data_IF_699738124444
#
_entry.id   IF_699738124444
#
_cell.length_a   1.000
_cell.length_b   1.000
_cell.length_c   1.000
_cell.angle_alpha   90.00
_cell.angle_beta   90.00
_cell.angle_gamma   90.00
#
_symmetry.space_group_name_H-M   'P 1'
#
loop_
_entity.id
_entity.type
_entity.pdbx_description
1 polymer ?
#
# COMPACT_ATOMS: atom_id res chain seq x y z
N UNK A 1 2.46 -9.55 19.98
CA UNK A 1 3.48 -9.79 21.18
C UNK A 1 4.55 -8.76 21.29
N UNK A 2 4.08 -7.69 22.23
CA UNK A 2 5.30 -6.65 22.49
C UNK A 2 6.84 -8.18 22.86
N UNK A 3 8.18 -7.93 22.27
CA UNK A 3 9.05 -8.16 22.83
C UNK A 3 10.29 -7.60 23.30
N UNK A 4 10.15 -7.78 24.45
CA UNK A 4 11.34 -7.11 25.68
C UNK A 4 12.66 -7.80 25.91
N UNK A 5 13.81 -7.46 26.15
CA UNK A 5 14.84 -7.90 26.52
C UNK A 5 15.66 -8.27 25.43
N UNK A 6 16.78 -9.17 25.76
CA UNK A 6 17.93 -9.68 24.81
C UNK A 6 17.24 -10.42 23.64
N UNK A 7 18.30 -10.24 22.61
CA UNK A 7 17.94 -10.86 21.16
C UNK A 7 18.15 -12.06 21.72
N UNK A 8 16.73 -13.34 21.09
CA UNK A 8 17.01 -14.31 21.47
C UNK A 8 17.42 -15.58 20.13
N UNK A 9 17.48 -16.54 20.14
CA UNK A 9 17.48 -17.18 19.29
C UNK A 9 16.01 -17.50 18.39
N UNK A 10 15.99 -17.72 17.29
CA UNK A 10 14.62 -17.80 16.51
C UNK A 10 14.18 -16.38 16.10
N UNK A 11 14.55 -15.36 16.72
CA UNK A 11 13.59 -14.02 16.86
C UNK A 11 15.08 -13.24 15.00
N UNK A 12 14.08 -12.71 14.13
CA UNK A 12 14.61 -11.89 13.28
C UNK A 12 15.03 -10.68 14.03
N UNK A 13 16.15 -10.08 13.25
CA UNK A 13 17.08 -8.83 13.73
C UNK A 13 17.18 -8.28 12.16
N UNK A 14 17.24 -6.58 12.26
CA UNK A 14 17.48 -6.06 11.44
C UNK A 14 19.03 -5.39 11.49
N UNK A 15 19.88 -5.49 10.97
CA UNK A 15 21.64 -4.96 10.92
C UNK A 15 21.35 -4.09 9.97
N UNK A 16 21.59 -2.92 10.69
CA UNK A 16 21.43 -1.30 9.49
C UNK A 16 22.81 -0.73 9.72
N UNK A 17 23.43 -0.97 8.63
CA UNK A 17 25.18 -0.34 8.03
C UNK A 17 25.17 1.25 8.33
N UNK A 18 25.99 2.07 8.89
CA UNK A 18 26.70 3.41 8.45
C UNK A 18 26.36 3.97 7.43
N UNK A 19 25.62 3.62 6.00
CA UNK A 19 25.60 4.03 5.27
C UNK A 19 23.75 3.74 4.88
N UNK A 20 23.43 3.26 5.57
CA UNK A 20 21.59 3.10 5.96
C UNK A 20 21.31 1.78 5.16
N UNK A 21 21.94 1.00 4.63
CA UNK A 21 21.92 -0.51 4.33
C UNK A 21 21.66 -1.53 5.32
N UNK A 22 20.51 -2.20 5.19
CA UNK A 22 19.44 -2.87 5.95
C UNK A 22 20.02 -4.28 5.46
N UNK A 23 19.93 -5.67 6.11
CA UNK A 23 20.19 -6.71 6.51
C UNK A 23 19.21 -7.10 7.30
N UNK A 24 18.48 -8.38 7.02
CA UNK A 24 17.07 -8.98 8.08
C UNK A 24 17.38 -9.98 7.90
N UNK A 25 17.55 -10.82 9.07
CA UNK A 25 18.10 -11.92 9.04
C UNK A 25 17.64 -12.79 10.97
N UNK A 26 17.47 -14.06 10.73
CA UNK A 26 16.91 -15.11 11.62
C UNK A 26 18.31 -15.58 12.35
N UNK A 27 18.19 -15.05 13.67
CA UNK A 27 19.16 -15.45 14.55
C UNK A 27 19.12 -16.99 14.67
N UNK A 28 19.66 -17.98 14.44
CA UNK A 28 20.32 -19.16 14.48
C UNK A 28 21.54 -19.65 15.01
N UNK A 29 21.70 -20.04 16.56
CA UNK A 29 22.67 -20.28 17.19
C UNK A 29 23.74 -21.41 16.34
N UNK A 30 25.07 -20.98 16.16
CA UNK A 30 25.96 -21.14 15.40
C UNK A 30 25.70 -20.79 14.01
N UNK A 31 24.82 -20.03 13.52
CA UNK A 31 24.32 -19.65 11.81
C UNK A 31 25.73 -17.72 12.30
N UNK A 32 25.65 -17.96 11.07
CA UNK A 32 26.37 -16.24 10.26
C UNK A 32 25.69 -15.93 9.41
N UNK A 33 25.87 -14.37 9.30
CA UNK A 33 25.47 -13.59 8.24
C UNK A 33 27.08 -13.55 7.51
N UNK A 34 26.58 -13.28 6.08
CA UNK A 34 28.16 -13.12 4.91
C UNK A 34 27.45 -11.98 4.56
N UNK A 35 28.37 -10.94 4.41
CA UNK A 35 27.99 -9.49 4.23
C UNK A 35 29.28 -9.11 2.96
N UNK A 36 29.09 -8.15 2.43
CA UNK A 36 30.22 -7.42 1.48
C UNK A 36 31.57 -6.87 2.15
N UNK A 37 31.73 -7.28 3.96
CA UNK A 37 32.24 -6.18 4.36
C UNK A 37 32.41 -7.48 5.47
N UNK A 38 32.23 -8.99 5.37
CA UNK A 38 32.97 -9.93 6.13
C UNK A 38 31.95 -10.46 7.04
N UNK A 39 31.69 -11.44 8.09
CA UNK A 39 31.00 -11.86 8.30
C UNK A 39 30.74 -11.64 9.79
N UNK A 40 29.16 -11.86 10.21
CA UNK A 40 28.79 -11.65 11.57
C UNK A 40 28.40 -12.89 11.77
N UNK A 41 28.83 -13.47 13.09
CA UNK A 41 28.38 -14.71 14.22
C UNK A 41 27.22 -14.25 14.56
N UNK A 42 25.49 -15.43 14.26
CA UNK A 42 24.40 -14.99 15.45
C UNK A 42 24.66 -15.19 16.65
N UNK A 43 25.86 -15.93 17.38
CA UNK A 43 26.29 -16.65 18.84
C UNK A 43 26.93 -14.94 19.32
N UNK A 44 27.49 -14.05 18.23
CA UNK A 44 27.82 -12.61 19.04
C UNK A 44 26.33 -11.79 19.01
N UNK A 45 25.67 -11.78 18.90
CA UNK A 45 24.43 -11.25 18.63
C UNK A 45 23.37 -11.73 19.67
N UNK A 46 22.91 -12.90 19.73
CA UNK A 46 22.31 -13.64 20.71
C UNK A 46 22.61 -13.08 22.40
N UNK A 47 21.44 -12.98 22.93
CA UNK A 47 21.89 -12.36 24.20
C UNK A 47 22.43 -11.03 24.42
N UNK A 48 22.19 -10.14 23.20
CA UNK A 48 22.55 -8.34 23.20
C UNK A 48 21.49 -7.81 23.62
N UNK A 49 21.55 -6.91 24.14
CA UNK A 49 20.37 -5.95 24.21
C UNK A 49 20.03 -5.41 22.79
N UNK A 50 18.67 -4.87 22.11
CA UNK A 50 18.48 -4.30 21.19
C UNK A 50 19.06 -3.03 21.12
N UNK A 51 19.31 -2.57 20.27
CA UNK A 51 20.32 -1.29 19.95
C UNK A 51 22.11 -1.58 20.28
N UNK A 52 22.23 -2.80 19.92
CA UNK A 52 23.76 -2.82 20.22
C UNK A 52 24.54 -2.61 18.63
N UNK A 53 25.21 -2.22 18.53
CA UNK A 53 26.68 -2.79 17.92
C UNK A 53 27.59 -3.83 17.23
N UNK A 54 27.42 -3.87 16.27
CA UNK A 54 28.15 -5.20 16.01
C UNK A 54 29.24 -5.06 15.29
N UNK A 55 30.17 -6.10 15.07
CA UNK A 55 31.34 -5.65 13.83
C UNK A 55 32.08 -6.56 13.23
N UNK A 56 31.90 -6.70 11.90
CA UNK A 56 31.90 -7.90 11.01
C UNK A 56 33.57 -8.48 11.44
N UNK A 57 33.79 -9.83 11.14
CA UNK A 57 35.14 -10.41 11.67
C UNK A 57 35.21 -10.77 9.81
N UNK A 58 36.58 -10.74 9.42
CA UNK A 58 37.42 -11.37 8.64
C UNK A 58 37.24 -12.80 8.19
N UNK A 59 36.01 -13.83 7.53
CA UNK A 59 36.18 -14.75 7.23
C UNK A 59 37.47 -15.98 6.88
N UNK A 60 38.05 -16.70 6.75
CA UNK A 60 39.10 -17.71 5.78
C UNK A 60 38.48 -17.58 4.56
N UNK A 61 39.40 -16.93 3.91
CA UNK A 61 39.30 -17.22 2.10
C UNK A 61 38.77 -15.57 1.86
N UNK A 62 38.56 -14.66 2.75
CA UNK A 62 37.59 -13.31 2.02
C UNK A 62 38.84 -12.18 2.03
N UNK A 63 39.88 -12.32 2.92
CA UNK A 63 40.69 -11.67 2.43
C UNK A 63 41.69 -11.46 1.83
N UNK A 64 41.59 -10.69 0.68
CA UNK A 64 42.48 -9.88 -0.54
C UNK A 64 43.99 -9.77 0.11
N UNK A 65 44.63 -10.65 -0.49
CA UNK A 65 46.03 -9.80 -0.23
C UNK A 65 46.50 -9.35 -1.14
N UNK A 66 47.61 -8.27 -0.42
CA UNK A 66 48.28 -6.82 -0.83
C UNK A 66 48.10 -7.77 -2.29
N UNK A 67 49.18 -9.09 -2.57
CA UNK A 67 49.57 -9.58 -3.97
C UNK A 67 48.09 -9.14 -4.90
N UNK A 68 46.93 -9.69 -4.55
CA UNK A 68 46.09 -10.01 -5.26
C UNK A 68 45.35 -8.18 -5.61
N UNK A 69 45.29 -7.57 -4.60
CA UNK A 69 44.76 -6.25 -4.61
C UNK A 69 45.73 -5.63 -5.76
N UNK A 70 47.19 -6.05 -5.73
CA UNK A 70 47.62 -5.05 -6.98
C UNK A 70 47.93 -5.31 -7.83
N UNK A 71 47.90 -6.89 -8.24
CA UNK A 71 47.36 -7.60 -9.89
C UNK A 71 46.15 -6.61 -10.16
N UNK A 72 45.17 -6.56 -9.34
CA UNK A 72 43.63 -6.00 -9.61
C UNK A 72 43.90 -4.72 -10.26
N UNK A 73 44.62 -3.91 -9.74
CA UNK A 73 45.01 -2.66 -10.18
C UNK A 73 46.86 -2.34 -9.21
N UNK A 74 47.36 -2.27 -10.64
CA UNK A 74 48.95 -2.36 -9.59
C UNK A 74 49.08 -0.59 -9.28
N UNK A 75 48.21 0.56 -9.98
CA UNK A 75 48.76 1.79 -9.83
C UNK A 75 48.20 2.85 -8.84
N UNK A 76 47.00 1.72 -8.25
CA UNK A 76 46.22 2.44 -7.39
C UNK A 76 45.64 1.21 -6.22
N UNK A 77 46.50 0.16 -5.70
CA UNK A 77 45.97 -0.90 -5.32
C UNK A 77 45.61 -0.76 -3.44
N UNK A 78 45.44 0.38 -3.17
CA UNK A 78 45.01 1.07 -2.17
C UNK A 78 43.56 1.37 -2.16
N UNK A 79 43.23 1.88 -3.15
CA UNK A 79 41.73 2.20 -3.67
C UNK A 79 40.95 0.83 -4.07
N UNK A 80 41.60 -0.25 -4.32
CA UNK A 80 40.58 -1.20 -4.84
C UNK A 80 40.30 -2.36 -3.83
N UNK A 81 41.24 -2.57 -2.46
CA UNK A 81 41.47 -3.45 -1.86
C UNK A 81 40.27 -2.87 -0.71
N UNK A 82 38.90 -4.13 -0.89
CA UNK A 82 38.33 -3.88 0.35
C UNK A 82 39.05 -4.11 1.45
N UNK A 83 38.36 -3.11 2.16
CA UNK A 83 38.63 -3.46 3.93
C UNK A 83 37.48 -4.58 4.46
N UNK A 84 38.10 -5.59 4.36
CA UNK A 84 37.61 -7.19 4.99
C UNK A 84 37.01 -6.92 6.58
N UNK A 85 36.42 -7.27 6.91
CA UNK A 85 35.87 -7.09 8.34
C UNK A 85 36.08 -5.06 9.04
N UNK A 86 35.84 -5.43 10.28
CA UNK A 86 35.32 -3.99 11.27
C UNK A 86 34.31 -3.68 10.45
N UNK A 87 33.94 -3.78 9.77
CA UNK A 87 32.55 -3.09 9.38
C UNK A 87 31.27 -2.85 10.19
N UNK A 88 30.69 -1.57 11.12
CA UNK A 88 29.94 -1.60 11.94
C UNK A 88 28.14 -2.01 11.69
N UNK A 89 27.69 -2.50 12.38
CA UNK A 89 25.60 -2.69 12.12
C UNK A 89 25.24 -2.58 13.07
N UNK A 90 24.46 -1.50 13.36
CA UNK A 90 23.08 -1.55 14.82
C UNK A 90 22.58 -2.35 14.11
N UNK A 91 21.81 -3.29 15.52
CA UNK A 91 21.10 -4.66 15.81
C UNK A 91 19.61 -3.82 16.77
N UNK A 92 18.32 -4.21 15.53
CA UNK A 92 17.40 -3.81 16.22
C UNK A 92 16.20 -4.95 15.77
N UNK A 93 15.66 -5.42 16.88
CA UNK A 93 14.33 -6.25 15.96
C UNK A 93 13.42 -5.46 15.10
N UNK A 94 13.29 -6.08 13.71
CA UNK A 94 12.51 -5.26 12.55
C UNK A 94 11.55 -4.67 13.03
N UNK A 95 10.63 -3.34 13.06
CA UNK A 95 9.55 -3.23 13.08
C UNK A 95 8.86 -3.95 11.95
N UNK A 96 7.14 -4.04 12.17
CA UNK A 96 6.27 -5.08 11.24
C UNK A 96 6.25 -4.46 9.96
N UNK A 97 6.23 -2.87 9.62
CA UNK A 97 6.79 -2.53 8.14
C UNK A 97 7.96 -2.86 7.72
N UNK A 98 9.12 -3.23 8.87
CA UNK A 98 10.88 -3.59 8.07
C UNK A 98 10.75 -5.05 8.04
N UNK A 99 9.78 -5.61 8.67
CA UNK A 99 9.64 -7.26 8.35
C UNK A 99 9.06 -7.37 7.46
N UNK A 100 7.45 -6.64 6.98
CA UNK A 100 6.94 -7.31 5.62
C UNK A 100 7.00 -6.74 4.27
N UNK A 101 8.43 -5.72 4.16
CA UNK A 101 8.93 -5.30 3.34
C UNK A 101 10.25 -6.39 3.04
N UNK A 102 11.16 -6.86 4.10
CA UNK A 102 12.16 -7.81 3.81
C UNK A 102 11.57 -9.55 4.00
N UNK A 103 10.64 -9.83 4.74
CA UNK A 103 10.06 -10.95 4.66
C UNK A 103 9.92 -12.00 3.22
N UNK A 104 9.66 -13.33 2.70
CA UNK A 104 9.65 -13.58 1.65
C UNK A 104 8.30 -13.68 0.92
N UNK A 105 7.89 -13.69 -0.10
CA UNK A 105 6.98 -13.35 -0.66
C UNK A 105 6.95 -13.90 -1.78
N UNK A 106 5.61 -14.64 -1.81
CA UNK A 106 5.14 -14.81 -3.46
C UNK A 106 3.85 -14.19 -4.34
N UNK A 107 3.51 -13.27 -3.21
CA UNK A 107 2.82 -12.43 -4.11
C UNK A 107 3.19 -10.78 -3.85
N UNK A 108 2.56 -10.20 -5.09
CA UNK A 108 2.84 -8.49 -4.55
C UNK A 108 2.09 -8.12 -2.68
N UNK A 109 2.86 -7.42 -2.09
CA UNK A 109 2.07 -7.24 -0.83
C UNK A 109 1.78 -5.66 -1.37
N UNK A 110 0.57 -5.40 -0.36
CA UNK A 110 0.55 -3.61 -0.53
C UNK A 110 1.47 -2.74 0.43
N UNK A 111 1.11 -1.98 0.27
CA UNK A 111 2.74 -0.60 1.09
C UNK A 111 2.42 -0.43 2.76
N UNK A 112 3.41 -0.39 2.91
CA UNK A 112 2.74 -0.07 4.41
C UNK A 112 1.95 1.03 5.04
N UNK A 113 2.13 2.27 4.07
CA UNK A 113 1.17 3.85 4.19
C UNK A 113 -0.19 3.41 4.04
N UNK A 114 -0.55 2.42 2.31
CA UNK A 114 -1.79 1.75 2.40
C UNK A 114 -2.52 0.80 2.97
N UNK A 115 -1.82 0.10 4.20
CA UNK A 115 -1.98 -0.73 4.96
C UNK A 115 -2.29 0.27 6.12
N UNK A 116 -1.47 1.32 6.83
CA UNK A 116 -1.75 2.06 8.10
C UNK A 116 -3.12 3.02 7.55
N UNK A 117 -3.45 3.50 6.17
CA UNK A 117 -4.64 4.16 5.99
C UNK A 117 -5.92 3.15 6.01
N UNK A 118 -5.41 1.49 5.87
CA UNK A 118 -6.98 0.36 5.96
C UNK A 118 -7.15 0.65 7.51
N UNK A 119 -6.04 0.38 8.31
CA UNK A 119 -6.43 0.37 9.81
C UNK A 119 -7.36 1.37 10.44
N UNK A 120 -6.73 2.63 9.60
CA UNK A 120 -7.34 3.65 10.23
C UNK A 120 -8.97 4.39 9.84
N UNK A 121 -8.96 4.10 8.51
CA UNK A 121 -10.42 4.21 7.83
C UNK A 121 -11.89 3.09 8.32
N UNK A 122 -10.76 2.17 8.50
CA UNK A 122 -12.10 0.63 8.92
C UNK A 122 -12.02 0.76 10.57
N UNK A 123 -11.30 1.55 11.21
CA UNK A 123 -11.60 2.11 12.71
C UNK A 123 -11.00 0.52 13.33
N UNK A 124 -10.02 -0.42 12.71
CA UNK A 124 -9.79 -1.77 13.27
C UNK A 124 -8.99 -1.76 14.71
N UNK A 125 -9.86 -2.27 15.10
CA UNK A 125 -9.17 -2.36 17.15
C UNK A 125 -9.21 -3.77 17.57
N UNK A 126 -8.37 -3.86 18.81
CA UNK A 126 -8.73 -4.90 19.66
C UNK A 126 -10.03 -5.21 19.95
N UNK A 127 -9.78 -6.79 19.88
CA UNK A 127 -11.65 -7.35 20.36
C UNK A 127 -12.54 -7.72 19.02
N UNK A 128 -12.03 -7.09 18.26
CA UNK A 128 -12.28 -7.14 16.22
C UNK A 128 -12.77 -8.28 16.13
N UNK A 129 -13.50 -9.03 15.05
CA UNK A 129 -13.71 -10.05 14.44
C UNK A 129 -13.80 -8.99 12.40
N UNK A 130 -12.44 -10.17 12.15
CA UNK A 130 -12.35 -9.21 10.98
C UNK A 130 -12.43 -10.40 9.75
N UNK A 131 -12.73 -10.15 8.74
CA UNK A 131 -12.86 -10.98 7.74
C UNK A 131 -11.59 -10.20 6.57
N UNK A 132 -10.82 -11.05 6.15
CA UNK A 132 -9.49 -10.70 5.27
C UNK A 132 -10.23 -11.44 3.93
N UNK A 133 -10.14 -11.02 2.59
CA UNK A 133 -9.60 -11.99 1.62
C UNK A 133 -8.89 -11.41 0.69
N UNK A 134 -7.97 -12.68 0.15
CA UNK A 134 -6.98 -12.01 -0.68
C UNK A 134 -5.44 -11.99 0.38
N UNK A 135 -5.02 -13.27 1.04
CA UNK A 135 -4.22 -13.15 2.12
C UNK A 135 -3.11 -12.95 1.63
N UNK A 136 -2.62 -13.50 -0.12
CA UNK A 136 -0.99 -13.39 -0.34
C UNK A 136 -0.11 -13.92 0.41
N UNK A 137 1.35 -12.80 0.70
CA UNK A 137 2.23 -13.26 1.28
C UNK A 137 2.04 -12.68 3.13
N UNK A 138 0.38 -12.17 3.58
CA UNK A 138 0.33 -11.69 4.77
C UNK A 138 0.55 -10.39 5.11
N UNK A 139 1.00 -9.63 4.30
CA UNK A 139 1.60 -8.26 4.93
C UNK A 139 0.03 -7.07 5.79
N UNK A 140 -0.66 -7.61 4.84
CA UNK A 140 -1.74 -7.07 5.51
C UNK A 140 -2.61 -7.96 6.94
N UNK A 141 -2.62 -9.39 6.39
CA UNK A 141 -3.12 -9.92 8.03
C UNK A 141 -2.10 -10.43 8.70
N UNK A 142 -0.76 -9.93 9.03
CA UNK A 142 -0.15 -9.54 10.01
C UNK A 142 -0.62 -8.09 10.40
N UNK A 143 -0.67 -7.22 10.05
CA UNK A 143 -1.04 -6.27 10.59
C UNK A 143 -2.86 -5.96 11.17
N UNK A 144 -3.20 -6.76 10.63
CA UNK A 144 -4.43 -6.77 10.99
C UNK A 144 -4.82 -8.48 12.39
N UNK A 145 -3.91 -8.86 12.66
CA UNK A 145 -3.48 -9.91 13.71
C UNK A 145 -3.29 -8.86 14.94
N UNK A 146 -2.27 -7.64 14.27
CA UNK A 146 -1.43 -7.58 15.33
C UNK A 146 -2.24 -6.56 16.18
N UNK A 147 -3.36 -5.81 15.27
CA UNK A 147 -4.15 -4.57 15.37
C UNK A 147 -5.49 -5.45 16.21
N UNK A 148 -6.54 -6.66 16.23
CA UNK A 148 -7.41 -7.48 16.89
C UNK A 148 -6.67 -8.06 17.88
N UNK A 149 -6.22 -8.17 17.99
CA UNK A 149 -4.94 -9.20 19.31
C UNK A 149 -5.38 -10.20 19.91
N UNK A 150 -5.46 -10.98 20.73
CA UNK A 150 -5.50 -12.24 20.89
C UNK A 150 -7.20 -12.35 21.57
N UNK A 151 -7.78 -11.36 22.04
CA UNK A 151 -9.44 -10.97 22.31
C UNK A 151 -9.93 -11.10 21.36
N UNK A 152 -9.61 -10.68 19.47
CA UNK A 152 -10.60 -10.47 18.48
C UNK A 152 -10.40 -11.57 17.53
N UNK A 153 -10.14 -11.70 16.50
CA UNK A 153 -10.15 -12.88 15.47
C UNK A 153 -10.32 -12.32 13.99
N UNK A 154 -9.03 -13.07 13.61
CA UNK A 154 -8.94 -12.97 12.16
C UNK A 154 -9.14 -13.80 11.19
N UNK A 155 -10.70 -13.48 10.45
CA UNK A 155 -10.51 -14.71 9.33
C UNK A 155 -9.83 -14.16 7.99
N UNK A 156 -8.85 -15.49 7.49
CA UNK A 156 -8.15 -14.70 6.31
C UNK A 156 -8.31 -15.84 5.32
N UNK A 157 -9.21 -14.98 3.99
CA UNK A 157 -9.38 -16.37 2.79
C UNK A 157 -8.07 -16.46 2.05
N UNK A 158 -7.60 -17.20 1.12
CA UNK A 158 -6.60 -17.53 0.11
C UNK A 158 -7.32 -18.02 -0.86
N UNK A 159 -7.16 -17.91 -1.97
CA UNK A 159 -7.66 -18.94 -2.92
C UNK A 159 -6.91 -20.03 -2.95
N UNK A 160 -5.32 -19.53 -3.00
CA UNK A 160 -3.71 -20.36 -3.88
C UNK A 160 -3.34 -21.03 -2.26
N UNK A 161 -3.67 -22.47 -2.15
CA UNK A 161 -2.78 -22.95 -1.11
C UNK A 161 -1.69 -22.95 -0.86
N UNK A 162 -0.18 -22.77 -1.68
CA UNK A 162 0.89 -22.05 -1.86
C UNK A 162 0.65 -20.79 -0.79
N UNK A 163 0.20 -20.12 -1.32
CA UNK A 163 0.15 -18.33 -0.58
C UNK A 163 -0.05 -18.78 0.98
N UNK A 164 -1.58 -19.20 1.58
CA UNK A 164 -1.61 -19.51 2.31
C UNK A 164 -0.54 -20.27 3.52
N UNK A 165 -0.16 -21.22 2.88
CA UNK A 165 1.17 -21.12 3.30
C UNK A 165 2.63 -20.64 3.36
N UNK A 166 2.73 -19.77 2.58
CA UNK A 166 3.53 -18.39 2.62
C UNK A 166 3.19 -17.54 3.29
N UNK A 167 1.73 -16.98 3.48
CA UNK A 167 1.19 -16.24 5.01
C UNK A 167 1.41 -16.91 6.10
N UNK A 168 0.76 -18.01 6.65
CA UNK A 168 1.01 -18.77 7.34
C UNK A 168 2.48 -18.88 8.33
N UNK A 169 3.33 -19.31 7.24
CA UNK A 169 4.47 -18.92 7.63
C UNK A 169 5.02 -17.79 7.93
N UNK A 170 4.83 -16.56 7.63
CA UNK A 170 5.43 -15.38 8.02
C UNK A 170 4.72 -14.85 8.91
N UNK A 171 3.44 -14.90 9.33
CA UNK A 171 3.00 -14.95 10.51
C UNK A 171 3.45 -15.80 11.53
N UNK A 172 3.63 -16.89 11.42
CA UNK A 172 4.23 -17.92 12.69
C UNK A 172 5.87 -17.34 12.90
N UNK A 173 6.94 -16.99 12.16
CA UNK A 173 7.86 -16.31 12.20
C UNK A 173 7.40 -15.31 13.08
N UNK A 174 6.96 -14.30 12.46
CA UNK A 174 7.05 -13.19 12.74
C UNK A 174 6.26 -12.86 14.34
N UNK A 175 5.09 -13.65 14.90
CA UNK A 175 4.58 -14.00 16.04
C UNK A 175 5.66 -14.88 17.21
N UNK A 176 6.41 -15.86 16.56
CA UNK A 176 7.08 -16.71 17.05
C UNK A 176 6.23 -17.89 17.14
N UNK A 177 4.94 -18.06 17.08
CA UNK A 177 4.05 -19.46 16.78
C UNK A 177 2.90 -18.49 16.56
N UNK A 178 2.44 -19.79 15.45
CA UNK A 178 0.72 -19.30 14.55
C UNK A 178 -0.29 -18.55 15.70
N UNK A 179 -0.71 -17.67 15.07
CA UNK A 179 -1.07 -17.28 16.25
C UNK A 179 -2.79 -18.02 16.41
N UNK A 180 -3.34 -17.73 17.40
CA UNK A 180 -4.45 -18.94 17.95
C UNK A 180 -6.12 -18.35 17.32
N UNK A 181 -5.71 -16.69 17.38
CA UNK A 181 -6.70 -15.97 16.80
C UNK A 181 -6.99 -16.00 15.65
N UNK A 182 -6.51 -16.71 14.76
CA UNK A 182 -6.69 -16.40 13.24
C UNK A 182 -6.69 -17.96 12.97
N UNK A 183 -8.19 -17.79 11.67
CA UNK A 183 -8.62 -18.65 11.34
C UNK A 183 -8.11 -18.46 9.35
N UNK A 184 -7.21 -19.04 8.82
CA UNK A 184 -6.57 -19.33 7.34
C UNK A 184 -7.73 -20.14 6.95
N UNK A 185 -8.58 -20.25 5.45
CA UNK A 185 -9.27 -20.50 5.24
C UNK A 185 -8.51 -20.94 3.57
N UNK A 186 -8.45 -22.02 3.21
CA UNK A 186 -7.82 -22.22 1.39
C UNK A 186 -9.33 -22.38 0.88
N UNK A 187 -9.38 -21.49 -0.44
CA UNK A 187 -10.94 -21.61 -1.23
C UNK A 187 -11.01 -20.38 -1.92
N UNK A 188 -11.72 -20.21 -2.91
CA UNK A 188 -12.47 -18.85 -3.65
C UNK A 188 -13.34 -18.51 -2.95
N UNK A 189 -13.23 -16.94 -2.54
CA UNK A 189 -14.03 -16.37 -1.73
C UNK A 189 -15.84 -16.95 -1.99
N UNK A 190 -16.23 -17.04 -3.68
CA UNK A 190 -17.77 -17.33 -3.75
C UNK A 190 -17.77 -18.79 -3.19
N UNK A 191 -17.08 -19.77 -3.00
CA UNK A 191 -17.25 -20.98 -2.04
C UNK A 191 -16.91 -20.60 -0.75
N UNK A 192 -15.97 -20.76 -0.26
CA UNK A 192 -15.93 -20.33 1.17
C UNK A 192 -17.04 -19.01 2.27
N UNK A 193 -17.32 -18.32 1.57
CA UNK A 193 -18.27 -17.22 2.08
C UNK A 193 -19.37 -17.86 2.47
N UNK A 194 -19.87 -18.53 1.54
CA UNK A 194 -21.32 -19.42 2.48
C UNK A 194 -21.71 -19.81 3.50
N UNK A 195 -20.71 -20.46 3.49
CA UNK A 195 -20.46 -21.08 4.69
C UNK A 195 -19.94 -20.26 6.12
N UNK A 196 -19.73 -18.84 5.98
CA UNK A 196 -19.56 -17.88 7.20
C UNK A 196 -20.59 -17.83 7.59
N UNK A 197 -20.64 -17.32 8.81
CA UNK A 197 -22.01 -17.06 9.37
C UNK A 197 -22.79 -15.43 9.39
N UNK A 198 -23.74 -15.26 9.30
CA UNK A 198 -24.56 -14.10 9.11
C UNK A 198 -23.98 -12.94 10.26
N UNK A 199 -24.23 -11.76 9.46
CA UNK A 199 -23.99 -10.35 10.74
C UNK A 199 -22.80 -10.95 11.91
N UNK A 200 -21.53 -11.49 11.18
CA UNK A 200 -20.40 -12.21 12.36
C UNK A 200 -19.29 -11.32 11.76
N UNK A 201 -19.25 -10.39 11.29
CA UNK A 201 -17.55 -9.57 11.03
C UNK A 201 -18.01 -8.27 11.29
N UNK A 202 -17.10 -7.35 12.07
CA UNK A 202 -17.46 -6.33 12.38
C UNK A 202 -17.10 -5.10 11.07
N UNK A 203 -15.82 -5.92 10.54
CA UNK A 203 -14.54 -5.56 9.16
C UNK A 203 -14.60 -6.38 8.20
N UNK A 204 -14.60 -5.80 6.85
CA UNK A 204 -14.18 -6.56 5.68
C UNK A 204 -13.11 -5.90 4.86
N UNK A 205 -11.68 -6.66 4.88
CA UNK A 205 -10.85 -5.88 3.98
C UNK A 205 -11.02 -6.97 2.48
N UNK A 206 -11.02 -6.41 1.16
CA UNK A 206 -10.89 -7.38 0.16
C UNK A 206 -9.52 -6.93 -0.50
N UNK A 207 -8.54 -7.59 -0.69
CA UNK A 207 -7.82 -7.22 -1.85
C UNK A 207 -7.87 -8.62 -2.60
N UNK A 208 -8.60 -8.00 -3.95
CA UNK A 208 -8.99 -9.10 -4.94
C UNK A 208 -9.05 -8.38 -5.87
N UNK A 209 -9.02 -9.31 -7.36
CA UNK A 209 -9.40 -8.04 -8.84
C UNK A 209 -10.40 -7.91 -9.10
N UNK A 210 -11.58 -8.31 -8.72
CA UNK A 210 -13.17 -8.12 -8.73
C UNK A 210 -13.84 -8.08 -7.50
N UNK A 211 -13.87 -7.06 -6.38
CA UNK A 211 -14.43 -6.80 -5.56
C UNK A 211 -15.63 -6.98 -5.68
N UNK A 212 -16.60 -6.38 -6.68
CA UNK A 212 -17.63 -6.07 -7.09
C UNK A 212 -18.35 -7.08 -7.34
N UNK A 213 -18.52 -8.06 -7.23
CA UNK A 213 -19.00 -9.55 -7.24
C UNK A 213 -19.09 -10.13 -6.22
N UNK A 214 -18.49 -9.55 -5.20
CA UNK A 214 -17.99 -10.05 -4.16
C UNK A 214 -19.24 -9.28 -2.61
N UNK A 215 -19.65 -7.80 -3.07
CA UNK A 215 -20.06 -7.20 -2.07
C UNK A 215 -21.58 -7.92 -1.54
N UNK A 216 -22.26 -8.75 -2.22
CA UNK A 216 -23.63 -9.03 -1.90
C UNK A 216 -23.52 -10.41 -0.56
N UNK A 217 -22.33 -11.35 -0.87
CA UNK A 217 -21.80 -12.08 0.48
C UNK A 217 -20.74 -11.53 1.50
N UNK A 218 -20.52 -10.14 1.07
CA UNK A 218 -19.68 -9.64 2.01
C UNK A 218 -20.81 -8.86 3.17
N UNK A 219 -21.77 -8.61 2.77
CA UNK A 219 -22.65 -7.74 3.13
C UNK A 219 -24.13 -8.62 4.07
N UNK A 220 -23.94 -9.89 3.63
CA UNK A 220 -24.48 -10.86 4.53
C UNK A 220 -23.58 -11.15 6.10
N UNK A 221 -21.90 -11.15 5.58
CA UNK A 221 -21.25 -11.75 6.49
C UNK A 221 -21.04 -10.86 7.78
N UNK A 222 -21.19 -9.39 6.89
CA UNK A 222 -20.80 -8.37 7.91
C UNK A 222 -21.97 -7.81 8.87
N UNK A 223 -21.64 -7.20 10.00
CA UNK A 223 -22.69 -6.95 10.90
C UNK A 223 -23.01 -5.71 10.52
N UNK A 224 -24.55 -5.08 10.72
CA UNK A 224 -24.64 -3.72 10.18
C UNK A 224 -23.88 -3.05 11.00
N UNK A 225 -23.80 -1.77 9.80
CA UNK A 225 -22.53 -0.52 10.55
C UNK A 225 -21.04 -0.96 10.59
N UNK A 226 -21.10 -2.16 9.79
CA UNK A 226 -19.60 -2.69 9.96
C UNK A 226 -18.97 -2.09 8.98
N UNK A 227 -17.81 -2.33 8.84
CA UNK A 227 -16.50 -1.31 7.76
C UNK A 227 -16.46 -2.05 6.52
N UNK A 228 -16.06 -1.99 5.49
CA UNK A 228 -15.65 -2.75 4.09
C UNK A 228 -15.25 -1.54 3.76
N UNK A 229 -13.69 -2.38 3.68
CA UNK A 229 -12.82 -1.62 2.79
C UNK A 229 -11.94 -2.79 1.00
N UNK A 230 -12.34 -1.95 0.23
CA UNK A 230 -12.24 -3.03 -1.07
C UNK A 230 -10.03 -2.05 -1.45
N UNK A 231 -9.45 -2.61 -1.89
CA UNK A 231 -8.12 -2.18 -2.33
C UNK A 231 -8.00 -2.95 -3.70
N UNK A 232 -8.47 -1.12 -4.79
CA UNK A 232 -7.90 -1.76 -5.92
C UNK A 232 -6.79 -0.68 -6.82
N UNK A 233 -6.02 -1.47 -7.82
CA UNK A 233 -5.29 -0.77 -8.58
C UNK A 233 -5.37 0.45 -9.77
N UNK A 234 -6.85 0.23 -9.98
CA UNK A 234 -6.50 0.93 -11.34
C UNK A 234 -8.35 1.87 -11.43
N UNK A 235 -8.26 2.78 -11.77
CA UNK A 235 -9.36 3.72 -11.81
C UNK A 235 -10.81 2.65 -12.34
N UNK A 236 -10.61 1.89 -13.14
CA UNK A 236 -11.76 1.24 -13.84
C UNK A 236 -11.83 0.30 -12.94
N UNK A 237 -11.63 -0.27 -11.63
CA UNK A 237 -11.69 -1.26 -11.20
C UNK A 237 -12.31 -0.17 -9.54
N UNK A 238 -12.17 0.85 -9.52
CA UNK A 238 -12.15 1.93 -8.30
C UNK A 238 -13.70 2.42 -8.71
N UNK A 239 -13.91 3.13 -9.92
CA UNK A 239 -15.25 2.86 -10.57
C UNK A 239 -16.49 1.95 -10.46
N UNK A 240 -15.62 0.83 -10.67
CA UNK A 240 -16.94 -0.55 -10.78
C UNK A 240 -17.24 -0.92 -9.23
N UNK A 241 -16.42 -0.93 -8.31
CA UNK A 241 -16.57 -1.04 -6.88
C UNK A 241 -17.36 -0.31 -6.46
N UNK A 242 -17.22 1.06 -6.76
CA UNK A 242 -18.00 2.12 -6.40
C UNK A 242 -19.80 2.39 -6.57
N UNK A 243 -19.82 1.57 -8.10
CA UNK A 243 -20.91 1.88 -8.46
C UNK A 243 -22.22 0.53 -8.01
N UNK A 244 -20.75 -0.66 -8.13
CA UNK A 244 -22.07 -1.57 -7.24
C UNK A 244 -22.49 -1.56 -5.96
N UNK A 245 -21.52 -0.78 -4.99
CA UNK A 245 -21.71 -0.35 -3.71
C UNK A 245 -23.07 0.39 -3.68
N UNK A 246 -23.17 1.35 -4.83
CA UNK A 246 -24.19 2.56 -4.65
C UNK A 246 -25.44 1.83 -5.32
N UNK A 247 -25.30 0.62 -6.63
CA UNK A 247 -26.38 -0.28 -6.52
C UNK A 247 -27.10 -1.26 -6.14
N UNK A 248 -26.32 -1.74 -5.23
CA UNK A 248 -26.77 -2.74 -4.06
C UNK A 248 -28.32 -1.80 -3.39
N UNK A 249 -27.75 -1.31 -2.65
CA UNK A 249 -28.44 -0.20 -1.66
C UNK A 249 -27.90 -0.64 -0.28
N UNK A 250 -27.18 -1.97 -0.40
CA UNK A 250 -26.58 -2.37 1.03
C UNK A 250 -25.35 -1.46 1.45
N UNK A 251 -24.56 -0.41 0.82
CA UNK A 251 -23.60 0.28 1.55
C UNK A 251 -24.04 1.86 1.63
N UNK A 252 -23.06 2.59 2.49
CA UNK A 252 -23.41 3.87 2.48
C UNK A 252 -22.49 4.47 1.11
N UNK A 253 -22.76 5.66 0.95
CA UNK A 253 -21.82 5.89 -0.18
C UNK A 253 -20.29 5.96 0.22
N UNK A 254 -19.66 5.66 -1.37
CA UNK A 254 -18.56 4.91 -1.16
C UNK A 254 -17.61 6.35 -0.94
N UNK A 255 -16.68 6.10 0.24
CA UNK A 255 -15.56 6.68 0.32
C UNK A 255 -14.81 6.78 -0.54
N UNK A 256 -13.57 6.99 -1.37
CA UNK A 256 -12.92 6.88 -1.98
C UNK A 256 -11.49 7.69 -2.02
N UNK A 257 -10.08 6.87 -1.57
CA UNK A 257 -9.00 7.70 -1.26
C UNK A 257 -7.74 6.74 -1.96
N UNK A 258 -6.80 7.61 -1.57
CA UNK A 258 -5.42 7.51 -2.46
C UNK A 258 -4.30 7.80 -1.27
N UNK A 259 -3.40 7.09 -0.85
CA UNK A 259 -2.46 7.45 -0.35
C UNK A 259 -1.07 7.72 -0.55
N UNK A 260 -0.49 9.29 -0.45
CA UNK A 260 0.92 9.65 -0.96
C UNK A 260 1.82 9.72 0.34
N UNK A 261 3.03 9.07 0.24
CA UNK A 261 3.83 9.19 1.00
C UNK A 261 5.16 10.07 -0.11
N UNK A 262 6.17 11.01 0.77
CA UNK A 262 7.06 11.28 0.56
C UNK A 262 8.33 11.72 1.58
N UNK A 263 9.23 11.08 1.33
CA UNK A 263 10.04 10.65 2.12
C UNK A 263 11.86 12.06 2.03
N UNK A 264 11.56 12.51 3.32
CA UNK A 264 12.75 13.38 2.92
C UNK A 264 13.81 13.14 3.67
N UNK A 265 15.02 14.25 2.79
CA UNK A 265 16.45 13.91 3.16
C UNK A 265 16.45 15.41 4.21
N UNK A 266 17.42 15.27 5.39
CA UNK A 266 17.56 16.54 6.53
C UNK A 266 19.21 16.17 6.48
N UNK A 267 20.10 16.38 6.33
CA UNK A 267 21.58 16.40 6.32
C UNK A 267 22.13 18.04 6.86
N UNK A 268 22.48 18.74 7.74
CA UNK A 268 22.91 19.86 8.40
C UNK A 268 21.88 20.77 7.69
N UNK A 269 22.11 21.80 7.05
CA UNK A 269 21.32 22.78 5.72
C UNK A 269 20.92 22.05 4.85
N UNK A 270 20.80 20.86 4.46
CA UNK A 270 20.63 20.66 3.02
C UNK A 270 18.97 19.46 3.40
N UNK A 271 18.09 20.25 3.62
CA UNK A 271 16.62 19.61 3.55
C UNK A 271 16.16 19.45 2.48
N UNK A 272 15.89 18.71 1.66
CA UNK A 272 15.31 18.28 0.50
C UNK A 272 14.25 16.82 0.45
N UNK A 273 12.87 16.82 0.12
CA UNK A 273 12.17 15.80 -0.85
C UNK A 273 13.64 14.52 -0.98
N UNK A 274 13.09 13.51 -0.94
CA UNK A 274 14.00 12.27 -2.08
C UNK A 274 13.81 12.88 -3.40
N UNK A 275 14.35 11.96 -4.32
CA UNK A 275 14.13 12.19 -5.79
C UNK A 275 13.06 11.12 -6.08
N UNK A 276 12.78 10.26 -5.80
CA UNK A 276 12.21 9.08 -5.86
C UNK A 276 10.92 8.75 -5.04
N UNK A 277 9.81 8.84 -5.81
CA UNK A 277 8.40 8.72 -4.66
C UNK A 277 7.61 7.66 -5.59
N UNK A 278 6.73 6.57 -4.75
CA UNK A 278 6.18 5.83 -5.59
C UNK A 278 4.53 6.63 -5.49
N UNK A 279 4.17 7.19 -7.13
CA UNK A 279 3.18 7.93 -7.03
C UNK A 279 1.93 7.98 -6.73
N UNK A 280 1.52 6.00 -7.42
CA UNK A 280 0.28 5.39 -7.06
C UNK A 280 0.82 3.97 -6.87
N UNK A 281 0.08 3.53 -5.54
CA UNK A 281 -0.07 2.21 -5.35
C UNK A 281 -1.32 1.31 -5.51
N UNK A 282 -2.33 2.35 -5.16
CA UNK A 282 -3.81 1.48 -5.20
C UNK A 282 -4.81 2.44 -4.88
N UNK A 283 -6.05 2.17 -4.94
CA UNK A 283 -7.26 2.91 -4.26
C UNK A 283 -8.00 2.04 -2.92
N UNK A 284 -8.38 2.91 -2.25
CA UNK A 284 -9.05 2.52 -0.72
C UNK A 284 -10.53 2.54 -1.42
N UNK A 285 -11.52 1.65 -1.22
CA UNK A 285 -12.61 2.36 -1.46
C UNK A 285 -13.50 1.91 0.08
N UNK A 286 -13.96 2.54 0.96
CA UNK A 286 -14.45 2.31 2.11
C UNK A 286 -16.25 2.70 1.61
N UNK A 287 -17.09 1.33 2.85
CA UNK A 287 -18.18 2.06 3.10
C UNK A 287 -18.91 1.31 4.20
N UNK A 288 -20.01 1.81 4.63
CA UNK A 288 -20.45 0.84 5.86
C UNK A 288 -22.15 0.19 5.36
N UNK A 289 -21.47 -1.17 6.07
CA UNK A 289 -23.40 -1.82 5.94
C UNK A 289 -24.42 -1.23 6.42
N UNK A 290 -25.16 -1.49 5.57
CA UNK A 290 -26.93 -0.76 6.06
C UNK A 290 -27.66 -2.01 6.58
N UNK A 291 -28.39 -1.53 7.88
CA UNK A 291 -29.48 -3.05 8.23
C UNK A 291 -29.92 -3.43 7.63
N UNK A 292 -30.60 -4.83 7.26
CA UNK A 292 -31.33 -5.41 6.25
C UNK A 292 -32.65 -4.79 6.37
N UNK A 293 -33.53 -4.97 4.87
CA UNK A 293 -34.15 -4.22 4.43
C UNK A 293 -34.18 -2.71 4.88
N UNK A 294 -33.43 -2.02 4.48
CA UNK A 294 -33.04 -0.58 4.53
C UNK A 294 -32.10 0.04 3.24
N UNK A 295 -32.30 0.50 2.72
CA UNK A 295 -31.90 1.12 1.30
C UNK A 295 -30.96 2.35 2.17
N UNK A 296 -29.30 2.35 1.17
CA UNK A 296 -28.54 3.68 1.61
C UNK A 296 -29.49 4.83 1.19
N UNK A 297 -28.60 5.82 1.68
CA UNK A 297 -29.23 6.90 0.99
C UNK A 297 -27.75 8.00 0.57
N UNK A 298 -28.30 7.65 -0.97
CA UNK A 298 -26.78 8.22 -1.41
C UNK A 298 -27.29 9.29 -1.47
N UNK A 299 -25.92 10.28 -1.70
CA UNK A 299 -26.01 11.57 -2.18
C UNK A 299 -26.27 12.39 -3.39
N UNK A 300 -27.32 13.14 -3.64
CA UNK A 300 -28.10 13.89 -4.23
C UNK A 300 -27.11 14.71 -5.46
N UNK A 301 -26.37 13.78 -6.39
CA UNK A 301 -25.60 14.32 -7.54
C UNK A 301 -26.54 15.17 -8.06
N UNK A 302 -26.08 16.29 -8.60
CA UNK A 302 -26.45 17.01 -9.66
C UNK A 302 -26.16 16.02 -10.59
N UNK A 303 -27.29 15.37 -11.56
CA UNK A 303 -27.16 14.37 -13.16
C UNK A 303 -26.05 15.22 -13.81
N UNK A 304 -25.11 14.72 -14.14
CA UNK A 304 -24.24 14.69 -15.00
C UNK A 304 -24.98 14.12 -16.07
N UNK A 305 -24.77 15.46 -17.27
CA UNK A 305 -25.73 14.30 -18.43
C UNK A 305 -25.42 12.94 -18.87
N UNK A 306 -24.39 12.13 -18.16
CA UNK A 306 -23.70 11.14 -18.72
C UNK A 306 -23.20 10.02 -17.80
N UNK A 307 -23.76 9.64 -16.71
CA UNK A 307 -23.78 8.75 -15.78
C UNK A 307 -23.87 6.92 -15.95
N UNK A 308 -23.89 6.74 -17.42
CA UNK A 308 -24.34 5.41 -17.84
C UNK A 308 -23.53 5.01 -19.50
N UNK A 309 -22.61 5.55 -19.42
CA UNK A 309 -22.32 5.42 -21.05
C UNK A 309 -21.04 4.33 -20.58
N UNK A 310 -21.29 3.14 -20.34
CA UNK A 310 -20.09 2.85 -20.29
C UNK A 310 -19.73 2.30 -22.47
N UNK A 311 -19.22 3.14 -22.62
CA UNK A 311 -18.76 3.12 -23.95
C UNK A 311 -18.36 2.07 -24.88
N UNK A 312 -17.30 1.12 -24.05
CA UNK A 312 -17.88 -0.57 -24.28
C UNK A 312 -18.14 -1.58 -23.97
N UNK A 313 -19.38 -1.08 -23.92
CA UNK A 313 -20.58 -1.99 -24.03
C UNK A 313 -21.66 -1.67 -25.27
N UNK A 314 -21.13 -0.75 -25.55
CA UNK A 314 -22.05 0.10 -27.05
C UNK A 314 -21.59 -0.66 -28.18
N UNK A 315 -22.51 -0.86 -29.15
CA UNK A 315 -21.99 -0.97 -30.75
C UNK A 315 -21.06 0.32 -31.26
N UNK A 316 -20.06 -0.03 -32.04
CA UNK A 316 -19.26 0.65 -32.62
C UNK A 316 -20.39 1.63 -33.40
N UNK A 317 -21.31 1.45 -33.91
CA UNK A 317 -22.45 2.57 -34.39
C UNK A 317 -23.09 3.40 -32.92
N UNK A 318 -23.66 3.06 -32.08
CA UNK A 318 -24.06 3.81 -30.47
C UNK A 318 -22.89 4.64 -30.13
N UNK A 319 -21.64 3.76 -30.29
CA UNK A 319 -20.22 4.48 -29.46
C UNK A 319 -19.74 5.85 -30.77
N UNK A 320 -20.15 5.45 -31.86
CA UNK A 320 -19.71 6.54 -32.91
C UNK A 320 -21.15 7.64 -32.64
N UNK A 321 -23.12 7.75 -32.55
CA UNK A 321 -23.18 8.56 -32.30
C UNK A 321 -23.54 9.23 -30.78
N UNK A 322 -23.13 8.91 -29.91
CA UNK A 322 -22.25 8.86 -28.65
C UNK A 322 -21.25 10.02 -28.22
N UNK A 323 -20.58 9.57 -29.31
CA UNK A 323 -19.11 10.38 -29.50
C UNK A 323 -19.51 11.79 -30.08
N UNK A 324 -20.18 11.76 -30.82
CA UNK A 324 -21.14 12.76 -31.76
C UNK A 324 -21.54 13.74 -31.04
N UNK A 325 -22.58 12.80 -29.96
CA UNK A 325 -23.68 13.89 -29.08
C UNK A 325 -22.52 14.58 -27.91
N UNK A 326 -21.37 14.16 -27.40
CA UNK A 326 -20.35 14.50 -26.70
C UNK A 326 -19.20 15.77 -26.95
N UNK A 327 -19.33 15.39 -28.25
CA UNK A 327 -18.79 16.84 -29.12
C UNK A 327 -19.59 17.78 -29.65
N UNK A 328 -20.87 17.33 -29.46
CA UNK A 328 -22.09 18.62 -29.48
C UNK A 328 -22.49 18.90 -28.13
N UNK A 329 -22.00 19.01 -26.80
CA UNK A 329 -22.19 19.19 -25.31
C UNK A 329 -22.62 21.16 -25.78
N UNK A 330 -23.36 21.36 -25.71
CA UNK A 330 -23.88 22.68 -25.64
C UNK A 330 -23.45 23.32 -24.38
N UNK A 331 -22.88 23.95 -24.26
CA UNK A 331 -22.95 25.48 -22.96
C UNK A 331 -24.24 25.62 -23.22
N UNK A 332 -25.22 25.74 -21.74
CA UNK A 332 -26.55 26.36 -22.30
C UNK A 332 -26.19 27.90 -23.24
N UNK A 333 -27.30 28.38 -23.57
CA UNK A 333 -27.32 29.37 -24.23
C UNK A 333 -27.06 30.79 -23.29
N UNK A 334 -27.83 30.33 -22.10
CA UNK A 334 -27.21 31.64 -20.85
C UNK A 334 -25.55 31.78 -20.95
N UNK A 335 -25.68 30.58 -20.91
CA UNK A 335 -24.20 30.29 -19.94
C UNK A 335 -22.81 30.79 -21.07
N UNK A 336 -23.49 30.73 -22.58
CA UNK A 336 -22.43 31.32 -23.51
C UNK A 336 -22.56 32.66 -23.82
N UNK A 337 -23.79 33.20 -23.94
CA UNK A 337 -23.95 34.48 -23.98
C UNK A 337 -23.50 35.63 -22.91
N UNK A 338 -23.01 34.75 -21.71
CA UNK A 338 -22.78 35.24 -20.34
C UNK A 338 -20.71 35.19 -20.87
N UNK A 339 -20.06 34.05 -21.73
CA UNK A 339 -18.84 34.06 -21.51
C UNK A 339 -18.36 34.94 -22.99
N UNK A 340 -19.48 34.62 -24.26
CA UNK A 340 -19.33 36.06 -25.02
C UNK A 340 -19.29 37.29 -25.15
N UNK A 341 -19.91 37.97 -24.12
CA UNK A 341 -20.29 39.06 -23.91
C UNK A 341 -18.89 39.41 -22.66
N UNK A 342 -18.40 38.67 -21.88
CA UNK A 342 -17.02 39.09 -20.96
C UNK A 342 -15.40 38.90 -22.17
N UNK A 343 -15.81 37.99 -23.20
CA UNK A 343 -14.89 37.99 -24.01
C UNK A 343 -15.07 39.10 -25.06
N UNK A 344 -16.07 39.97 -25.20
CA UNK A 344 -16.38 40.61 -26.71
C UNK A 344 -15.42 42.13 -25.38
N UNK A 345 -16.15 42.13 -24.08
CA UNK A 345 -15.44 43.42 -23.14
C UNK A 345 -13.54 43.57 -23.10
N UNK A 346 -13.39 42.31 -22.89
CA UNK A 346 -11.73 42.08 -22.83
C UNK A 346 -11.38 42.19 -24.28
N UNK A 347 -11.73 42.11 -25.36
CA UNK A 347 -11.22 42.37 -26.78
C UNK A 347 -11.38 43.42 -26.64
N UNK A 348 -12.71 44.67 -26.36
CA UNK A 348 -12.59 46.05 -26.78
C UNK A 348 -11.58 46.64 -25.97
N UNK A 349 -11.24 45.80 -24.42
CA UNK A 349 -10.56 46.61 -23.72
C UNK A 349 -8.93 46.39 -24.44
N UNK A 350 -8.65 45.14 -25.47
CA UNK A 350 -7.36 45.56 -25.74
C UNK A 350 -7.39 46.47 -27.10
N UNK A 351 -8.19 46.91 -27.59
CA UNK A 351 -8.67 47.34 -28.93
C UNK A 351 -7.85 49.00 -28.44
N UNK A 352 -8.52 49.12 -26.99
CA UNK A 352 -8.45 50.40 -26.55
C UNK A 352 -7.07 50.95 -26.25
N UNK A 353 -6.27 49.74 -25.63
CA UNK A 353 -5.05 49.78 -25.06
C UNK A 353 -3.92 50.14 -26.21
N UNK A 354 -4.31 48.83 -28.13
CA UNK A 354 -3.44 49.34 -28.90
C UNK A 354 -3.72 50.61 -29.55
N UNK A 355 -4.93 50.78 -29.56
CA UNK A 355 -5.07 52.35 -30.19
C UNK A 355 -4.68 53.78 -29.26
N UNK A 356 -4.71 53.37 -28.05
CA UNK A 356 -3.99 54.59 -27.23
C UNK A 356 -2.01 54.74 -27.63
N UNK A 357 -1.51 53.37 -28.29
CA UNK A 357 -0.25 53.72 -28.26
C UNK A 357 0.37 53.68 -30.05
N UNK A 358 -0.65 53.64 -31.02
CA UNK A 358 -0.69 54.49 -32.09
C UNK A 358 -0.99 55.93 -32.16
N UNK A 359 -1.41 56.59 -31.31
CA UNK A 359 -1.56 57.83 -31.11
C UNK A 359 -0.82 58.19 -30.44
N UNK A 360 0.14 58.05 -29.67
CA UNK A 360 1.51 58.49 -29.18
C UNK A 360 2.70 58.71 -29.97
N UNK A 361 2.63 57.58 -31.08
CA UNK A 361 3.74 57.23 -32.30
C UNK A 361 3.35 58.86 -33.32
N UNK A 362 2.75 60.01 -33.66
CA UNK A 362 2.39 60.85 -34.12
C UNK A 362 3.02 62.49 -34.00
N UNK A 363 3.98 62.76 -32.67
CA UNK A 363 3.88 63.91 -32.45
C UNK A 363 5.60 64.01 -32.81
N UNK A 364 6.33 63.73 -33.73
CA UNK A 364 7.64 64.11 -33.98
C UNK A 364 7.52 65.45 -35.26
#
# INVERSE_FOLDING_TARGET
>A
MVRRGPLQAGEKVQLTDRKGKRITEQLVPGGTVQTERGVLFHDDIIGLPEGSVVTTVTAEGQSESAAEAYRRNPRKPWKTARRIGGWQYTVMRPRLQDFILSMPRGAQIMYPKDIAQVIEVCDIRRGMRVLESGGGSGAMGLHLLDAVGEDGELTTIEMRSEFARVCEANATVYFGIRPAWWNLMVGDFDSVAPGLPDDHFDRIFLDMLDPWNRLDQAWRVIAPGGVITCYVTTTTQMSRVAEAMRESGHWTEPEITETLERGWKAQGLAVRPNHEMIGHTGFLITARAMASGVDALHKRERPTKDVYSDIDDLTAEQQRERLAELELRDISDRKLRKVLHDLDQQVANIAIVSGAQDDRGSIE
#
